data_IF_095694699664
#
_entry.id   IF_095694699664
#
_cell.length_a   1.000
_cell.length_b   1.000
_cell.length_c   1.000
_cell.angle_alpha   90.00
_cell.angle_beta   90.00
_cell.angle_gamma   90.00
#
_symmetry.space_group_name_H-M   'P 1'
#
loop_
_entity.id
_entity.type
_entity.pdbx_description
1 polymer ?
#
# COMPACT_ATOMS: atom_id res chain seq x y z
N UNK A 1 -32.77 -41.47 29.69
CA UNK A 1 -32.55 -40.70 30.75
C UNK A 1 -31.81 -39.42 30.36
N UNK A 2 -32.95 -38.44 31.12
CA UNK A 2 -32.22 -37.01 30.05
C UNK A 2 -31.54 -36.48 31.13
N UNK A 3 -30.24 -36.28 29.87
CA UNK A 3 -28.82 -35.60 30.26
C UNK A 3 -28.84 -34.21 31.15
N UNK A 4 -28.41 -34.15 32.48
CA UNK A 4 -28.72 -33.40 33.05
C UNK A 4 -27.75 -31.96 32.42
N UNK A 5 -27.80 -30.34 32.09
CA UNK A 5 -26.67 -30.18 31.37
C UNK A 5 -26.03 -29.04 33.04
N UNK A 6 -24.89 -29.09 32.69
CA UNK A 6 -23.90 -28.20 33.12
C UNK A 6 -24.72 -27.33 33.45
N UNK A 7 -24.26 -26.04 34.88
CA UNK A 7 -25.05 -25.04 35.44
C UNK A 7 -24.31 -23.91 34.66
N UNK A 8 -23.11 -23.75 34.26
CA UNK A 8 -22.27 -23.06 33.67
C UNK A 8 -21.81 -23.52 32.19
N UNK A 9 -22.03 -22.77 31.30
CA UNK A 9 -21.23 -22.77 30.02
C UNK A 9 -19.29 -23.12 29.89
N UNK A 10 -19.16 -24.05 29.42
CA UNK A 10 -17.63 -24.09 29.38
C UNK A 10 -17.01 -24.07 27.98
N UNK A 11 -16.48 -22.95 26.94
CA UNK A 11 -16.85 -22.88 25.96
C UNK A 11 -15.86 -24.13 25.74
N UNK A 12 -14.62 -24.15 26.30
CA UNK A 12 -13.37 -24.80 26.01
C UNK A 12 -13.66 -26.47 25.71
N UNK A 13 -14.89 -26.65 26.80
CA UNK A 13 -15.20 -28.36 26.13
C UNK A 13 -16.06 -28.57 25.07
N UNK A 14 -16.48 -27.49 24.67
CA UNK A 14 -17.96 -27.49 23.61
C UNK A 14 -16.96 -26.97 22.16
N UNK A 15 -16.89 -26.11 22.35
CA UNK A 15 -16.43 -24.94 20.92
C UNK A 15 -15.42 -25.70 19.65
N UNK A 16 -14.70 -26.47 20.01
CA UNK A 16 -13.79 -27.15 19.42
C UNK A 16 -14.40 -27.98 18.66
N UNK A 17 -15.07 -29.28 19.49
CA UNK A 17 -15.90 -30.08 18.88
C UNK A 17 -17.07 -29.88 18.01
N UNK A 18 -17.85 -28.51 18.24
CA UNK A 18 -18.74 -27.83 17.58
C UNK A 18 -18.40 -27.46 16.01
N UNK A 19 -17.33 -26.83 15.90
CA UNK A 19 -16.70 -26.37 15.02
C UNK A 19 -16.03 -27.38 13.94
N UNK A 20 -15.18 -28.31 14.92
CA UNK A 20 -14.81 -29.51 13.35
C UNK A 20 -16.28 -30.75 13.19
N UNK A 21 -17.50 -30.63 14.03
CA UNK A 21 -18.45 -30.74 13.60
C UNK A 21 -18.98 -29.93 12.17
N UNK A 22 -18.41 -28.91 12.50
CA UNK A 22 -19.24 -28.13 10.93
C UNK A 22 -17.88 -27.62 9.82
N UNK A 23 -16.87 -28.14 10.37
CA UNK A 23 -16.24 -27.82 9.00
C UNK A 23 -16.02 -29.46 8.35
N UNK A 24 -16.46 -30.85 8.98
CA UNK A 24 -16.30 -32.17 8.48
C UNK A 24 -17.98 -32.48 7.84
N UNK A 25 -18.75 -31.51 8.44
CA UNK A 25 -20.43 -31.36 8.04
C UNK A 25 -20.15 -30.49 6.43
N UNK A 26 -19.40 -30.14 5.95
CA UNK A 26 -19.10 -29.13 4.61
C UNK A 26 -20.08 -27.80 4.86
N UNK A 27 -20.45 -27.32 6.21
CA UNK A 27 -21.96 -26.51 6.11
C UNK A 27 -21.03 -25.10 5.61
N UNK A 28 -19.94 -24.83 5.37
CA UNK A 28 -19.45 -23.14 4.99
C UNK A 28 -18.87 -23.69 3.53
N UNK A 29 -18.64 -24.55 2.98
CA UNK A 29 -18.48 -24.50 1.47
C UNK A 29 -19.93 -24.36 0.61
N UNK A 30 -19.44 -23.96 -0.50
CA UNK A 30 -20.64 -23.29 -1.18
C UNK A 30 -19.95 -24.00 -2.91
N UNK A 31 -21.09 -24.80 -3.70
CA UNK A 31 -20.83 -24.56 -5.07
C UNK A 31 -21.67 -24.00 -5.93
N UNK A 32 -21.22 -24.35 -7.07
CA UNK A 32 -22.36 -23.38 -7.87
C UNK A 32 -23.12 -24.33 -8.38
N UNK A 33 -24.57 -23.67 -7.79
CA UNK A 33 -25.92 -23.57 -7.86
C UNK A 33 -26.96 -22.72 -8.28
N UNK A 34 -27.16 -23.02 -9.60
CA UNK A 34 -28.08 -22.24 -10.57
C UNK A 34 -29.50 -22.07 -9.73
N UNK A 35 -29.67 -23.35 -8.97
CA UNK A 35 -31.03 -23.01 -8.76
C UNK A 35 -31.30 -21.84 -7.15
N UNK A 36 -29.87 -21.91 -6.89
CA UNK A 36 -29.91 -20.74 -5.46
C UNK A 36 -29.54 -19.19 -5.90
N UNK A 37 -29.78 -17.96 -5.43
CA UNK A 37 -29.72 -16.82 -5.33
C UNK A 37 -27.98 -16.94 -4.20
N UNK A 38 -27.25 -16.44 -5.71
CA UNK A 38 -25.96 -16.44 -4.87
C UNK A 38 -25.67 -15.05 -3.79
N UNK A 39 -24.76 -15.21 -2.74
CA UNK A 39 -23.95 -14.67 -2.23
C UNK A 39 -22.91 -14.22 -1.74
N UNK A 40 -21.82 -13.62 -2.03
CA UNK A 40 -20.38 -13.81 -1.73
C UNK A 40 -20.07 -12.67 -0.66
N UNK A 41 -19.12 -12.84 0.30
CA UNK A 41 -18.09 -12.30 0.63
C UNK A 41 -17.00 -12.23 0.22
N UNK A 42 -16.04 -11.33 0.08
CA UNK A 42 -14.73 -11.59 0.15
C UNK A 42 -13.99 -11.03 1.49
N UNK A 43 -13.52 -12.01 2.78
CA UNK A 43 -12.92 -11.20 2.91
C UNK A 43 -11.86 -10.42 3.13
N UNK A 44 -11.65 -8.92 3.75
CA UNK A 44 -10.29 -8.73 3.79
C UNK A 44 -9.18 -9.23 4.58
N UNK A 45 -8.23 -9.28 3.70
CA UNK A 45 -7.12 -10.53 3.75
C UNK A 45 -6.68 -9.39 4.97
N UNK A 46 -6.40 -10.17 6.66
CA UNK A 46 -5.71 -9.65 7.58
C UNK A 46 -4.05 -9.67 7.26
N UNK A 47 -2.99 -8.67 7.40
CA UNK A 47 -2.15 -9.19 7.44
C UNK A 47 -1.30 -9.98 7.88
N UNK A 48 -0.12 -10.63 7.56
CA UNK A 48 0.71 -11.54 8.41
C UNK A 48 1.69 -11.11 9.37
N UNK A 49 1.12 -9.45 10.02
CA UNK A 49 2.39 -8.89 10.67
C UNK A 49 2.22 -9.44 12.45
N UNK A 50 1.15 -9.86 12.54
CA UNK A 50 0.98 -10.47 14.05
C UNK A 50 -0.29 -10.94 14.34
N UNK A 51 -0.73 -11.13 15.82
CA UNK A 51 -2.02 -11.88 15.89
C UNK A 51 -3.30 -10.74 15.69
N UNK A 52 -4.20 -11.18 15.76
CA UNK A 52 -5.74 -10.32 14.97
C UNK A 52 -5.95 -9.91 16.70
N UNK A 53 -6.49 -8.67 16.44
CA UNK A 53 -7.01 -7.79 18.18
C UNK A 53 -8.74 -7.56 17.72
N UNK A 54 -9.03 -6.68 18.52
CA UNK A 54 -10.46 -6.82 18.66
C UNK A 54 -11.26 -6.20 17.50
N UNK A 55 -10.57 -5.33 16.69
CA UNK A 55 -11.34 -4.71 15.39
C UNK A 55 -11.67 -5.91 14.06
N UNK A 56 -10.68 -6.90 14.15
CA UNK A 56 -10.64 -7.85 13.52
C UNK A 56 -11.45 -8.55 13.93
N UNK A 57 -11.79 -9.11 14.72
CA UNK A 57 -12.78 -9.66 15.49
C UNK A 57 -14.41 -9.33 15.01
N UNK A 58 -14.35 -7.46 15.01
CA UNK A 58 -15.72 -7.21 14.78
C UNK A 58 -15.64 -7.16 13.07
N UNK A 59 -15.15 -6.62 12.51
CA UNK A 59 -14.92 -6.81 11.06
C UNK A 59 -15.73 -8.47 10.89
N UNK A 60 -14.91 -9.34 10.92
CA UNK A 60 -15.10 -10.62 11.07
C UNK A 60 -17.18 -11.04 11.68
N UNK A 61 -16.98 -11.11 12.40
CA UNK A 61 -18.36 -10.66 13.03
C UNK A 61 -19.32 -10.16 12.26
N UNK A 62 -19.45 -9.72 12.31
CA UNK A 62 -20.28 -8.36 11.15
C UNK A 62 -20.42 -9.40 9.90
N UNK A 63 -19.44 -9.67 9.07
CA UNK A 63 -19.39 -10.47 7.79
C UNK A 63 -20.02 -11.58 8.40
N UNK A 64 -19.38 -13.03 8.60
CA UNK A 64 -20.32 -14.23 9.55
C UNK A 64 -21.76 -13.90 9.60
N UNK A 65 -21.94 -12.89 10.58
CA UNK A 65 -23.86 -12.48 10.92
C UNK A 65 -24.25 -12.57 9.13
N UNK A 66 -23.98 -12.01 8.61
CA UNK A 66 -24.83 -12.13 7.33
C UNK A 66 -24.75 -13.10 6.58
N UNK A 67 -23.13 -13.53 6.43
CA UNK A 67 -23.24 -15.13 5.87
C UNK A 67 -24.05 -16.12 6.17
N UNK A 68 -24.32 -16.01 7.65
CA UNK A 68 -25.01 -17.10 8.67
C UNK A 68 -26.71 -16.78 8.18
N UNK A 69 -26.84 -15.30 8.25
CA UNK A 69 -28.12 -15.02 7.99
C UNK A 69 -28.96 -15.13 6.15
N UNK A 70 -27.63 -15.47 5.44
CA UNK A 70 -28.41 -15.41 3.51
C UNK A 70 -28.46 -17.31 4.27
N UNK A 71 -27.39 -18.09 4.31
CA UNK A 71 -27.19 -19.01 4.50
C UNK A 71 -29.19 -20.10 5.39
N UNK A 72 -29.54 -19.04 6.45
CA UNK A 72 -30.56 -19.50 7.21
C UNK A 72 -31.81 -19.06 5.87
N UNK A 73 -31.69 -17.97 4.59
CA UNK A 73 -32.66 -17.64 3.96
C UNK A 73 -32.53 -18.79 2.83
N UNK A 74 -31.66 -19.35 2.81
CA UNK A 74 -31.63 -20.59 1.27
C UNK A 74 -30.58 -20.22 0.48
N UNK A 75 -30.26 -18.74 0.47
CA UNK A 75 -28.93 -18.47 -0.62
C UNK A 75 -28.06 -19.57 -0.67
N UNK A 76 -27.28 -19.32 -1.83
CA UNK A 76 -26.01 -20.27 -2.38
C UNK A 76 -24.68 -19.36 -1.16
N UNK A 77 -24.33 -19.48 -0.32
CA UNK A 77 -23.64 -18.20 0.26
C UNK A 77 -22.01 -18.66 0.51
N UNK A 78 -21.38 -17.64 0.05
CA UNK A 78 -20.09 -18.09 -0.04
C UNK A 78 -19.34 -17.20 0.59
N UNK A 79 -18.19 -17.38 1.73
CA UNK A 79 -17.63 -16.67 2.20
C UNK A 79 -16.12 -17.10 2.42
N UNK A 80 -15.04 -16.47 1.75
CA UNK A 80 -14.04 -16.48 1.04
C UNK A 80 -12.78 -15.74 1.80
N UNK A 81 -12.13 -16.74 3.00
CA UNK A 81 -11.56 -16.11 3.72
C UNK A 81 -9.55 -16.19 3.23
N UNK A 82 -8.46 -15.50 4.09
CA UNK A 82 -7.38 -14.91 3.45
C UNK A 82 -6.55 -14.41 4.44
N UNK A 83 -5.59 -14.39 4.01
CA UNK A 83 -4.02 -13.68 4.80
C UNK A 83 -3.33 -12.71 3.75
N UNK A 84 -3.27 -11.55 3.85
CA UNK A 84 -2.23 -11.03 3.52
C UNK A 84 -0.84 -10.60 3.67
N UNK A 85 -0.13 -10.63 2.80
CA UNK A 85 1.60 -11.00 2.97
C UNK A 85 1.79 -9.65 3.34
N UNK A 86 1.92 -8.58 3.13
CA UNK A 86 1.67 -7.21 3.56
C UNK A 86 3.11 -6.36 3.67
N UNK A 87 3.28 -7.13 2.66
CA UNK A 87 5.22 -6.75 2.32
C UNK A 87 6.10 -5.88 3.02
N UNK A 88 6.16 -4.46 3.28
CA UNK A 88 7.20 -3.77 3.85
C UNK A 88 6.60 -4.00 5.08
N UNK A 89 5.32 -4.02 5.47
CA UNK A 89 4.82 -4.33 7.08
C UNK A 89 5.66 -5.23 7.64
N UNK A 90 5.51 -6.74 6.76
CA UNK A 90 5.75 -7.83 7.46
C UNK A 90 7.25 -7.76 7.48
N UNK A 91 7.99 -7.73 6.23
CA UNK A 91 9.75 -7.28 6.38
C UNK A 91 10.24 -6.47 7.40
N UNK A 92 9.11 -5.14 7.72
CA UNK A 92 10.02 -4.68 9.36
C UNK A 92 9.58 -5.21 10.68
N UNK A 93 9.05 -6.10 10.99
CA UNK A 93 8.68 -7.31 12.13
C UNK A 93 9.61 -8.11 12.13
N UNK A 94 9.80 -8.78 10.67
CA UNK A 94 11.04 -9.61 10.84
C UNK A 94 12.52 -8.94 11.04
N UNK A 95 12.41 -7.81 10.78
CA UNK A 95 13.56 -6.69 11.00
C UNK A 95 14.02 -6.63 12.56
N UNK A 96 12.59 -6.26 13.35
CA UNK A 96 12.62 -5.90 14.62
C UNK A 96 12.76 -6.99 15.20
N UNK A 97 12.58 -8.43 15.33
CA UNK A 97 13.07 -10.19 15.74
C UNK A 97 14.34 -9.98 15.36
N UNK A 98 15.15 -9.57 14.00
CA UNK A 98 16.58 -9.71 14.04
C UNK A 98 17.07 -8.81 14.80
N UNK A 99 16.84 -7.62 15.23
CA UNK A 99 17.67 -6.48 15.95
C UNK A 99 17.68 -7.02 17.38
N UNK A 100 16.97 -8.38 17.58
CA UNK A 100 16.93 -8.72 19.30
C UNK A 100 17.80 -9.48 18.85
N UNK A 101 18.39 -10.31 18.27
CA UNK A 101 19.74 -10.88 17.60
C UNK A 101 20.98 -10.56 17.43
N UNK A 102 21.22 -9.20 17.30
CA UNK A 102 21.95 -8.52 17.37
C UNK A 102 22.39 -8.11 15.71
N UNK A 103 21.19 -8.47 14.72
CA UNK A 103 21.31 -9.08 13.74
C UNK A 103 20.61 -8.35 12.36
N UNK A 104 21.03 -7.82 11.53
CA UNK A 104 19.91 -7.04 10.44
C UNK A 104 19.91 -7.67 9.01
N UNK A 105 19.16 -7.25 8.33
CA UNK A 105 19.07 -8.13 6.70
C UNK A 105 19.81 -8.52 5.86
N UNK A 106 21.15 -7.26 6.15
CA UNK A 106 22.37 -7.03 5.06
C UNK A 106 23.33 -8.15 5.81
N UNK A 107 23.50 -8.31 6.99
CA UNK A 107 24.05 -9.66 7.63
C UNK A 107 23.80 -10.94 7.28
N UNK A 108 22.67 -11.06 7.28
CA UNK A 108 21.92 -12.79 6.57
C UNK A 108 22.17 -12.57 4.77
N UNK A 109 22.09 -11.50 4.16
CA UNK A 109 21.89 -11.24 2.79
C UNK A 109 20.47 -11.91 2.51
N UNK A 110 20.13 -11.92 1.02
CA UNK A 110 18.67 -11.87 1.05
C UNK A 110 18.11 -13.11 0.78
N UNK A 111 18.46 -14.56 0.32
CA UNK A 111 18.04 -16.05 0.55
C UNK A 111 17.94 -16.20 1.83
N UNK A 112 18.63 -15.92 3.14
CA UNK A 112 18.59 -16.64 4.90
C UNK A 112 17.65 -15.53 5.01
N UNK A 113 17.35 -14.34 4.72
CA UNK A 113 16.13 -12.94 5.18
C UNK A 113 15.17 -13.93 4.87
N UNK A 114 14.71 -13.97 3.35
CA UNK A 114 14.04 -14.55 2.74
C UNK A 114 13.05 -15.42 4.00
N UNK A 115 14.33 -16.70 3.77
CA UNK A 115 13.40 -17.53 4.90
C UNK A 115 13.02 -17.34 6.16
N UNK A 116 13.63 -15.86 6.71
CA UNK A 116 12.87 -15.86 8.23
C UNK A 116 12.21 -15.51 8.05
N UNK A 117 11.31 -14.31 6.50
CA UNK A 117 10.09 -13.69 6.39
C UNK A 117 9.31 -15.10 6.14
N UNK A 118 9.40 -16.10 5.52
CA UNK A 118 8.59 -17.35 5.63
C UNK A 118 8.19 -17.73 6.28
N UNK A 119 9.23 -18.32 7.37
CA UNK A 119 9.03 -18.74 9.01
C UNK A 119 8.35 -17.71 9.61
N UNK A 120 8.22 -16.24 9.41
CA UNK A 120 7.43 -15.92 10.01
C UNK A 120 6.16 -15.85 9.67
N UNK A 121 5.76 -15.67 7.77
CA UNK A 121 4.45 -16.19 7.22
C UNK A 121 3.69 -17.18 7.62
N UNK A 122 4.59 -18.66 8.04
CA UNK A 122 3.77 -19.96 8.80
C UNK A 122 3.65 -19.52 10.07
N UNK A 123 4.16 -18.61 10.66
CA UNK A 123 3.96 -18.48 12.28
C UNK A 123 2.35 -17.91 12.12
N UNK A 124 2.38 -17.01 11.76
CA UNK A 124 1.37 -15.86 12.33
C UNK A 124 0.43 -16.02 11.11
N UNK A 125 0.67 -16.29 9.98
CA UNK A 125 -0.89 -16.85 8.97
C UNK A 125 -1.56 -17.82 10.26
N UNK A 126 -0.75 -18.84 10.09
CA UNK A 126 -2.02 -20.01 10.65
C UNK A 126 -2.04 -19.36 12.14
N UNK A 127 -1.88 -18.75 12.86
CA UNK A 127 -2.05 -18.41 13.98
C UNK A 127 -3.42 -17.67 13.77
N UNK A 128 -3.24 -16.67 12.45
CA UNK A 128 -4.63 -15.70 11.80
C UNK A 128 -5.84 -16.79 12.25
N UNK A 129 -5.61 -17.73 11.31
CA UNK A 129 -6.44 -18.39 10.68
C UNK A 129 -7.20 -19.18 12.13
N UNK A 130 -6.33 -19.45 13.22
CA UNK A 130 -6.51 -20.65 14.10
C UNK A 130 -7.51 -19.44 14.88
N UNK A 131 -7.03 -18.24 15.02
CA UNK A 131 -7.98 -17.30 15.94
C UNK A 131 -9.34 -17.07 14.86
N UNK A 132 -9.17 -17.26 13.87
CA UNK A 132 -10.66 -16.94 12.69
C UNK A 132 -11.81 -18.07 13.59
N UNK A 133 -11.19 -18.99 13.55
CA UNK A 133 -11.81 -20.81 13.78
C UNK A 133 -12.24 -20.26 15.32
N UNK A 134 -11.43 -20.21 16.16
CA UNK A 134 -12.08 -19.87 17.69
C UNK A 134 -12.91 -18.91 17.89
N UNK A 135 -12.79 -17.58 16.85
CA UNK A 135 -14.25 -16.74 16.48
C UNK A 135 -15.33 -17.34 16.31
N UNK A 136 -14.96 -18.68 15.58
CA UNK A 136 -16.64 -19.24 15.14
C UNK A 136 -16.57 -18.77 13.67
N UNK A 137 -15.63 -18.21 12.96
CA UNK A 137 -15.95 -17.65 11.63
C UNK A 137 -16.41 -18.61 10.75
N UNK A 138 -17.19 -19.12 9.71
CA UNK A 138 -17.88 -19.47 9.30
C UNK A 138 -17.41 -19.95 7.58
N UNK A 139 -16.05 -19.61 7.64
CA UNK A 139 -15.62 -19.23 5.97
C UNK A 139 -15.45 -20.43 5.30
N UNK A 140 -15.38 -20.53 4.17
CA UNK A 140 -14.96 -21.84 3.29
C UNK A 140 -13.32 -21.80 3.51
N UNK A 141 -13.12 -22.73 4.41
CA UNK A 141 -11.34 -22.69 4.45
C UNK A 141 -10.92 -23.15 3.32
N UNK A 142 -11.45 -24.43 2.41
CA UNK A 142 -11.11 -24.63 1.17
C UNK A 142 -10.53 -23.96 0.34
N UNK A 143 -11.22 -22.66 0.28
CA UNK A 143 -10.93 -21.98 -0.81
C UNK A 143 -10.40 -20.56 -0.13
N UNK A 144 -9.50 -20.78 1.27
CA UNK A 144 -8.62 -19.95 1.76
C UNK A 144 -7.49 -19.52 0.79
N UNK A 145 -7.17 -17.84 1.05
CA UNK A 145 -5.99 -17.63 0.08
C UNK A 145 -5.02 -17.06 0.62
N UNK A 146 -3.47 -17.44 0.37
CA UNK A 146 -2.60 -16.05 0.75
C UNK A 146 -2.09 -15.33 -0.32
N UNK A 147 -1.85 -13.59 -0.52
CA UNK A 147 -2.02 -12.67 -1.31
C UNK A 147 -1.40 -13.40 -2.57
N UNK A 148 0.18 -13.78 -1.66
CA UNK A 148 1.24 -14.19 -2.66
C UNK A 148 1.06 -16.14 -2.58
N UNK A 149 0.31 -16.79 -2.86
CA UNK A 149 0.47 -18.06 -3.05
C UNK A 149 0.55 -18.21 -5.26
N UNK A 150 0.45 -18.95 -5.15
CA UNK A 150 0.78 -19.98 -7.08
C UNK A 150 -0.40 -19.10 -7.81
N UNK A 151 -1.64 -18.81 -7.55
CA UNK A 151 -2.73 -18.38 -8.26
C UNK A 151 -2.66 -17.09 -8.30
N UNK A 152 -2.41 -16.50 -7.37
CA UNK A 152 -2.82 -14.71 -7.10
C UNK A 152 -1.52 -14.54 -7.87
N UNK A 153 0.05 -15.16 -7.27
CA UNK A 153 1.18 -14.63 -8.11
C UNK A 153 0.86 -14.70 -9.87
N UNK A 154 0.33 -15.70 -10.55
CA UNK A 154 0.28 -15.96 -11.54
C UNK A 154 -0.94 -15.16 -12.19
N UNK A 155 -1.92 -14.46 -11.42
CA UNK A 155 -2.97 -13.72 -11.89
C UNK A 155 -2.68 -12.15 -12.07
N UNK A 156 -1.66 -12.37 -10.94
CA UNK A 156 -0.77 -11.01 -10.64
C UNK A 156 0.10 -10.30 -11.92
N UNK A 157 0.33 -11.76 -12.35
CA UNK A 157 1.27 -11.66 -13.75
C UNK A 157 0.83 -11.46 -15.03
N UNK A 158 -0.30 -12.06 -15.11
CA UNK A 158 -1.33 -12.19 -16.01
C UNK A 158 -1.79 -10.37 -16.43
N UNK A 159 -2.46 -10.01 -15.19
CA UNK A 159 -2.85 -9.21 -15.23
C UNK A 159 -1.77 -7.55 -15.45
N UNK A 160 -0.63 -7.60 -14.99
CA UNK A 160 0.81 -6.81 -15.20
C UNK A 160 0.80 -6.85 -16.60
N UNK A 161 1.18 -7.92 -17.50
CA UNK A 161 1.22 -8.60 -18.84
C UNK A 161 0.07 -8.07 -20.07
N UNK A 162 -0.86 -7.66 -19.47
CA UNK A 162 -2.14 -7.48 -20.24
C UNK A 162 -2.11 -6.08 -20.33
N UNK A 163 -1.92 -5.85 -19.03
CA UNK A 163 -2.13 -3.70 -18.77
C UNK A 163 -0.85 -3.41 -19.72
N UNK A 164 -0.03 -3.94 -19.80
CA UNK A 164 1.57 -3.57 -20.59
C UNK A 164 1.37 -3.55 -22.35
N UNK A 165 0.78 -4.81 -22.47
CA UNK A 165 0.39 -5.13 -24.07
C UNK A 165 -0.83 -3.92 -24.89
N UNK A 166 -1.91 -3.90 -23.59
CA UNK A 166 -2.41 -2.56 -24.02
C UNK A 166 -1.97 -1.17 -23.95
N UNK A 167 -0.55 -1.16 -23.36
CA UNK A 167 0.09 0.25 -23.04
C UNK A 167 -0.53 1.14 -22.36
N UNK A 168 -1.67 0.45 -21.17
CA UNK A 168 -1.83 1.26 -19.97
C UNK A 168 -0.34 1.19 -18.67
N UNK A 169 0.68 0.64 -19.11
CA UNK A 169 1.69 0.65 -18.27
C UNK A 169 2.69 0.88 -19.01
N UNK A 170 3.64 1.59 -18.50
CA UNK A 170 4.86 1.92 -19.40
C UNK A 170 5.92 2.48 -18.17
N UNK A 171 7.51 2.03 -18.59
CA UNK A 171 8.57 2.74 -17.68
C UNK A 171 8.52 4.11 -17.98
N UNK A 172 8.54 4.86 -16.65
CA UNK A 172 9.10 6.09 -16.65
C UNK A 172 9.73 6.56 -15.51
N UNK A 173 10.04 7.73 -15.73
CA UNK A 173 10.65 8.67 -14.40
C UNK A 173 9.72 9.44 -13.58
N UNK A 174 9.29 9.79 -12.44
CA UNK A 174 8.35 10.16 -11.46
C UNK A 174 8.76 10.86 -10.25
N UNK A 175 8.41 11.64 -10.17
CA UNK A 175 8.95 12.35 -8.45
C UNK A 175 7.86 11.76 -7.25
N UNK A 176 8.29 10.91 -6.29
CA UNK A 176 7.68 9.81 -5.73
C UNK A 176 7.93 10.46 -4.08
N UNK A 177 7.03 10.06 -2.85
CA UNK A 177 7.62 9.86 -1.56
C UNK A 177 8.27 8.84 -1.36
N UNK A 178 9.24 9.15 -0.44
CA UNK A 178 10.24 8.47 -0.24
C UNK A 178 10.87 8.60 1.43
N UNK A 179 11.30 7.52 1.90
CA UNK A 179 11.07 7.37 3.13
C UNK A 179 12.89 6.37 3.15
N UNK A 180 13.80 7.57 3.78
CA UNK A 180 15.19 7.26 3.79
C UNK A 180 15.62 6.07 4.56
N UNK A 181 14.47 5.58 5.90
CA UNK A 181 14.83 4.90 7.00
C UNK A 181 14.45 3.81 6.17
N UNK A 182 13.49 2.97 5.49
CA UNK A 182 13.26 2.33 5.46
C UNK A 182 13.19 2.05 3.83
N UNK A 183 14.15 2.88 3.04
CA UNK A 183 14.72 2.98 1.95
C UNK A 183 13.81 2.46 1.19
N UNK A 184 12.73 2.96 0.75
CA UNK A 184 11.63 2.55 -0.27
C UNK A 184 10.71 3.65 -0.61
N UNK A 185 10.23 3.49 -1.73
CA UNK A 185 8.87 4.42 -1.67
C UNK A 185 7.34 4.45 -0.71
N UNK A 186 6.96 5.01 -0.78
CA UNK A 186 5.62 5.46 -0.14
C UNK A 186 4.53 5.56 -0.90
N UNK A 187 3.43 5.10 -0.89
CA UNK A 187 1.85 5.61 -0.90
C UNK A 187 1.74 6.37 -0.69
N UNK A 188 1.18 7.61 -1.36
CA UNK A 188 0.44 8.87 -0.74
C UNK A 188 -0.53 8.88 0.40
N UNK A 189 -1.16 7.55 0.80
CA UNK A 189 -2.26 7.69 1.84
C UNK A 189 -1.16 7.00 3.25
N UNK A 190 0.29 6.66 3.09
CA UNK A 190 1.20 6.50 4.37
C UNK A 190 1.90 7.70 4.54
N UNK A 191 1.64 8.97 4.13
CA UNK A 191 2.54 10.27 3.86
C UNK A 191 1.77 10.73 5.17
N UNK A 192 2.08 11.76 6.12
CA UNK A 192 1.49 12.91 6.78
C UNK A 192 2.16 14.36 6.36
N UNK A 193 1.45 15.09 6.39
CA UNK A 193 1.74 16.35 6.23
C UNK A 193 1.63 17.32 6.92
N UNK A 194 2.89 17.85 7.74
CA UNK A 194 3.00 18.57 8.78
C UNK A 194 3.56 20.04 8.62
N UNK A 195 2.72 21.40 8.68
CA UNK A 195 2.79 22.52 8.15
C UNK A 195 4.30 23.03 9.16
N UNK A 196 5.14 22.89 8.93
CA UNK A 196 6.48 23.91 9.37
C UNK A 196 7.06 25.03 8.52
N UNK A 197 7.34 25.85 10.06
CA UNK A 197 7.35 27.32 9.37
C UNK A 197 9.21 27.70 8.52
N UNK A 198 8.72 28.14 7.99
CA UNK A 198 9.82 28.22 6.56
C UNK A 198 9.94 29.74 5.90
N UNK A 199 11.32 30.00 4.98
CA UNK A 199 11.03 30.92 4.02
C UNK A 199 10.73 31.34 2.71
N UNK A 200 10.49 32.03 1.95
CA UNK A 200 10.65 31.55 0.80
C UNK A 200 11.40 32.76 -0.04
N UNK A 201 12.83 32.11 -0.95
CA UNK A 201 13.49 32.42 -1.08
C UNK A 201 13.48 33.23 -2.75
N UNK A 202 14.20 34.72 -2.69
CA UNK A 202 14.14 35.08 -3.80
C UNK A 202 15.53 34.63 -4.75
N UNK A 203 15.42 34.20 -5.85
CA UNK A 203 16.96 34.01 -6.10
C UNK A 203 16.74 34.91 -7.53
N UNK A 204 18.06 35.88 -7.87
CA UNK A 204 17.76 36.36 -9.38
C UNK A 204 18.76 35.44 -10.20
N UNK A 205 18.54 35.31 -11.11
CA UNK A 205 19.20 34.77 -12.36
C UNK A 205 19.33 35.44 -13.57
N UNK A 206 20.56 36.29 -13.33
CA UNK A 206 21.31 37.41 -14.88
C UNK A 206 20.74 36.59 -15.84
N UNK A 207 20.08 37.12 -16.99
CA UNK A 207 20.40 37.27 -18.59
C UNK A 207 21.50 37.03 -19.07
N UNK A 208 21.99 35.92 -19.86
CA UNK A 208 23.68 35.48 -20.91
C UNK A 208 23.86 37.14 -21.38
N UNK A 209 22.74 37.65 -21.95
CA UNK A 209 22.43 38.94 -22.87
C UNK A 209 23.21 40.39 -22.15
N UNK A 210 23.03 40.03 -20.90
CA UNK A 210 22.97 41.10 -19.98
C UNK A 210 21.85 41.88 -19.77
N UNK A 211 20.65 41.79 -20.78
CA UNK A 211 19.41 42.72 -20.92
C UNK A 211 18.50 42.44 -19.43
N UNK A 212 18.79 41.73 -18.49
CA UNK A 212 17.98 41.88 -17.16
C UNK A 212 18.27 40.45 -16.59
N UNK A 213 17.18 40.24 -15.36
CA UNK A 213 17.24 39.12 -14.81
C UNK A 213 16.15 38.63 -14.32
N UNK A 214 15.92 37.33 -14.28
CA UNK A 214 14.55 36.58 -13.98
C UNK A 214 14.37 36.12 -12.40
N UNK A 215 14.16 36.39 -11.90
CA UNK A 215 13.52 35.93 -9.85
C UNK A 215 12.74 34.94 -10.19
N UNK A 216 13.43 33.97 -9.71
CA UNK A 216 12.90 32.73 -9.34
C UNK A 216 12.97 32.62 -7.65
N UNK A 217 11.14 32.01 -7.12
CA UNK A 217 11.28 32.04 -5.47
C UNK A 217 11.33 30.26 -5.37
N UNK A 218 11.75 30.01 -4.47
CA UNK A 218 11.60 28.31 -3.91
C UNK A 218 12.05 28.39 -2.41
N UNK A 219 11.42 27.32 -1.97
CA UNK A 219 11.69 27.07 -0.44
C UNK A 219 12.64 26.17 0.11
N UNK A 220 13.48 25.81 -1.26
CA UNK A 220 15.02 24.64 -0.99
C UNK A 220 15.90 25.44 -2.10
N UNK A 221 16.87 26.63 -1.47
CA UNK A 221 17.15 27.11 -2.34
C UNK A 221 18.66 26.30 -2.59
N UNK A 222 19.17 25.56 -1.76
CA UNK A 222 19.99 24.15 -1.66
C UNK A 222 19.78 23.36 -3.49
N UNK A 223 18.74 23.46 -3.87
CA UNK A 223 18.04 22.47 -4.91
C UNK A 223 19.15 23.30 -6.21
N UNK A 224 19.18 24.90 -6.15
CA UNK A 224 19.52 25.79 -7.54
C UNK A 224 20.79 25.24 -8.52
N UNK A 225 21.43 24.77 -7.09
CA UNK A 225 22.95 24.37 -7.91
C UNK A 225 22.20 22.73 -9.04
N UNK A 226 21.44 22.03 -9.20
CA UNK A 226 21.51 21.02 -10.20
C UNK A 226 20.45 21.55 -11.06
N UNK A 227 19.96 23.30 -11.40
CA UNK A 227 19.17 23.40 -12.38
C UNK A 227 19.72 23.51 -13.48
N UNK A 228 18.52 22.84 -14.62
CA UNK A 228 18.66 22.70 -15.74
C UNK A 228 18.08 23.42 -17.11
N UNK A 229 17.46 24.72 -16.28
CA UNK A 229 16.46 25.39 -16.89
C UNK A 229 15.38 26.28 -16.07
N UNK A 230 14.87 27.23 -16.76
CA UNK A 230 14.01 27.80 -16.20
C UNK A 230 12.92 27.99 -17.20
N UNK A 231 11.84 27.56 -15.91
CA UNK A 231 10.22 27.75 -17.18
C UNK A 231 9.50 28.83 -16.46
N UNK A 232 8.81 29.60 -17.63
CA UNK A 232 7.80 30.26 -17.74
C UNK A 232 6.81 30.39 -18.02
N UNK A 233 5.67 30.29 -17.88
CA UNK A 233 4.24 30.25 -18.51
C UNK A 233 4.07 31.23 -19.72
N UNK A 234 4.08 30.80 -21.10
CA UNK A 234 3.80 31.22 -22.19
C UNK A 234 3.02 32.32 -22.29
N UNK A 235 1.57 32.83 -21.40
CA UNK A 235 0.59 33.41 -20.99
C UNK A 235 1.29 34.50 -20.07
N UNK A 236 2.08 34.77 -19.71
CA UNK A 236 2.65 35.66 -18.74
C UNK A 236 3.21 36.65 -19.64
N UNK A 237 3.08 37.94 -19.96
CA UNK A 237 3.48 38.87 -20.44
C UNK A 237 5.07 39.48 -20.26
N UNK A 238 5.04 38.95 -18.65
CA UNK A 238 6.53 40.02 -18.16
C UNK A 238 7.49 39.10 -18.72
N UNK A 239 7.12 37.74 -19.16
CA UNK A 239 8.26 36.48 -19.54
C UNK A 239 8.38 36.60 -21.23
N UNK A 240 7.73 36.45 -22.02
CA UNK A 240 7.63 36.76 -23.18
C UNK A 240 8.61 36.88 -24.43
N UNK A 241 9.37 37.47 -24.10
CA UNK A 241 10.04 38.28 -24.97
C UNK A 241 11.91 37.57 -24.24
N UNK A 242 11.75 36.59 -23.18
CA UNK A 242 12.75 35.97 -22.53
C UNK A 242 13.07 34.31 -22.72
N UNK A 243 11.62 33.73 -23.16
CA UNK A 243 11.36 32.93 -24.06
C UNK A 243 12.75 32.55 -25.51
N UNK A 244 13.45 31.48 -25.06
CA UNK A 244 14.46 31.09 -25.80
C UNK A 244 16.13 31.53 -25.20
N UNK A 245 15.67 32.60 -25.08
CA UNK A 245 17.44 32.89 -23.97
C UNK A 245 17.61 32.26 -22.98
N UNK A 246 19.09 32.51 -22.73
CA UNK A 246 19.65 31.72 -21.55
C UNK A 246 20.00 32.34 -20.71
N UNK A 247 19.64 32.24 -18.98
CA UNK A 247 20.40 32.73 -17.90
C UNK A 247 21.20 32.06 -17.39
N UNK A 248 22.10 33.18 -16.30
CA UNK A 248 22.94 31.81 -15.62
C UNK A 248 22.75 31.95 -14.37
N UNK A 249 23.53 30.75 -14.04
CA UNK A 249 22.99 29.70 -12.89
C UNK A 249 24.12 30.96 -11.94
N UNK A 250 23.24 31.43 -10.88
CA UNK A 250 24.03 31.81 -9.66
C UNK A 250 25.33 30.62 -8.75
N UNK A 251 25.54 31.23 -8.38
CA UNK A 251 27.50 30.61 -8.14
C UNK A 251 28.03 29.07 -9.04
N UNK A 252 27.42 28.41 -9.72
CA UNK A 252 27.92 27.79 -10.70
C UNK A 252 28.35 28.30 -12.07
N UNK A 253 27.51 29.48 -12.24
CA UNK A 253 28.02 30.05 -13.36
C UNK A 253 27.81 29.44 -14.84
N UNK A 254 26.70 28.56 -15.18
CA UNK A 254 26.59 27.82 -15.77
C UNK A 254 25.57 28.61 -16.67
N UNK A 255 25.44 28.43 -17.98
CA UNK A 255 24.12 28.89 -18.88
C UNK A 255 23.32 27.77 -18.77
N UNK A 256 21.96 28.15 -18.72
CA UNK A 256 20.55 27.56 -18.76
C UNK A 256 19.61 27.99 -19.48
N UNK A 257 19.09 27.41 -20.18
CA UNK A 257 17.97 27.58 -21.26
C UNK A 257 16.59 27.98 -20.27
N UNK A 258 15.87 29.42 -20.50
CA UNK A 258 14.61 29.93 -20.50
C UNK A 258 13.53 28.67 -21.72
N UNK A 259 13.01 28.41 -21.00
CA UNK A 259 11.36 27.55 -22.24
C UNK A 259 10.24 27.84 -21.54
N UNK A 260 9.45 27.83 -22.53
CA UNK A 260 7.73 28.06 -22.32
C UNK A 260 7.34 26.70 -21.60
N UNK A 261 6.35 26.62 -20.84
CA UNK A 261 6.20 25.76 -20.19
C UNK A 261 4.13 26.38 -19.37
N UNK A 262 3.04 25.33 -19.61
CA UNK A 262 2.36 26.26 -18.89
C UNK A 262 1.95 25.62 -17.18
N UNK A 263 2.60 25.09 -17.13
CA UNK A 263 3.55 24.71 -15.72
C UNK A 263 2.93 25.54 -14.59
N UNK A 264 4.07 26.73 -14.63
CA UNK A 264 4.28 27.57 -13.90
C UNK A 264 2.78 28.30 -13.43
N UNK A 265 1.83 28.80 -12.61
CA UNK A 265 0.83 29.54 -12.32
C UNK A 265 1.34 31.20 -12.59
N UNK A 266 1.38 31.78 -14.19
CA UNK A 266 1.40 33.55 -14.29
C UNK A 266 0.83 34.22 -13.34
N UNK A 267 -0.24 34.10 -12.73
CA UNK A 267 -0.76 34.46 -11.72
C UNK A 267 -0.19 34.65 -10.20
N UNK A 268 0.74 33.74 -10.04
CA UNK A 268 1.84 33.76 -8.66
C UNK A 268 2.98 35.07 -8.93
N UNK A 269 3.01 35.30 -7.67
CA UNK A 269 4.33 36.15 -8.40
C UNK A 269 5.88 35.83 -7.18
N UNK A 270 6.99 35.12 -7.57
CA UNK A 270 7.52 34.99 -9.03
C UNK A 270 6.53 34.39 -9.37
N UNK A 271 6.35 34.18 -11.00
CA UNK A 271 5.72 33.32 -12.26
C UNK A 271 7.12 32.23 -12.91
N UNK A 272 7.83 32.55 -12.37
CA UNK A 272 9.04 31.93 -13.01
C UNK A 272 9.43 30.55 -12.09
N UNK A 273 9.85 29.49 -12.40
CA UNK A 273 10.04 28.13 -11.56
C UNK A 273 11.30 27.74 -12.62
N UNK A 274 11.81 26.80 -11.54
CA UNK A 274 13.30 25.45 -12.10
C UNK A 274 13.07 24.55 -12.20
#
# INVERSE_FOLDING_TARGET
MARELPKVYEPQQVESKIYDMWQRGGYFHAEVDESKKPFTIVMPPPNVTGQLHMGHAMDATLQDTLIRFKRMQGYNALWIPGVDHAGIATQIKVEEELRKEGLTRYDLGREKFLERVWDWKHKYGNRIVEQQKKLGASCDWERARFTMDEGCSKAVREVFVSLYEKGLIYKGSRIINWCPHCVTALSDAEVEYVDKPGHLWHIRYPLADGSGEVIVATTRPETMLGDSGVCVNPNDERYKDIVGKTVILPLVNKEIPVVADDTPRWTSAPAASR
#
